data_IF_048583392056
#
_entry.id   IF_048583392056
#
_cell.length_a   1.000
_cell.length_b   1.000
_cell.length_c   1.000
_cell.angle_alpha   90.00
_cell.angle_beta   90.00
_cell.angle_gamma   90.00
#
_symmetry.space_group_name_H-M   'P 1'
#
loop_
_entity.id
_entity.type
_entity.pdbx_description
1 polymer ?
#
# COMPACT_ATOMS: atom_id res chain seq x y z
N UNK A 1 37.58 12.90 -3.76
CA UNK A 1 36.48 12.14 -3.82
C UNK A 1 36.54 11.06 -2.45
N UNK A 2 35.78 12.61 -1.56
CA UNK A 2 35.20 11.82 -0.37
C UNK A 2 34.05 12.35 0.22
N UNK A 3 32.71 11.79 -0.98
CA UNK A 3 31.50 12.48 -0.56
C UNK A 3 30.48 11.26 -0.77
N UNK A 4 30.82 10.07 -0.98
CA UNK A 4 29.49 9.16 -1.34
C UNK A 4 29.21 8.44 -0.06
N UNK A 5 29.79 8.26 1.22
CA UNK A 5 29.62 7.28 2.27
C UNK A 5 28.89 8.15 3.45
N UNK A 6 28.62 9.53 3.29
CA UNK A 6 27.52 10.16 3.87
C UNK A 6 26.12 10.14 3.38
N UNK A 7 25.91 9.76 1.88
CA UNK A 7 24.79 9.84 1.78
C UNK A 7 23.77 7.93 2.49
N UNK A 8 25.06 7.16 2.57
CA UNK A 8 24.46 5.42 3.42
C UNK A 8 23.81 5.68 4.94
N UNK A 9 24.20 6.34 5.34
CA UNK A 9 24.19 6.94 6.73
C UNK A 9 22.26 7.18 7.31
N UNK A 10 22.21 7.88 5.60
CA UNK A 10 20.56 8.76 6.22
C UNK A 10 19.73 7.62 5.64
N UNK A 11 19.97 6.63 5.25
CA UNK A 11 19.05 5.62 4.72
C UNK A 11 18.84 4.71 5.80
N UNK A 12 19.55 4.73 7.11
CA UNK A 12 19.84 3.28 7.62
C UNK A 12 18.81 3.88 9.02
N UNK A 13 18.07 4.94 9.27
CA UNK A 13 17.13 5.31 10.18
C UNK A 13 15.60 4.73 9.61
N UNK A 14 15.06 3.52 9.72
CA UNK A 14 14.00 2.50 9.97
C UNK A 14 14.11 1.59 10.58
N UNK A 15 14.67 1.13 11.09
CA UNK A 15 14.04 -0.31 11.93
C UNK A 15 12.85 0.47 12.89
N UNK A 16 12.21 1.26 12.70
CA UNK A 16 11.02 0.55 13.49
C UNK A 16 10.29 -0.97 13.25
N UNK A 17 9.87 -1.23 13.82
CA UNK A 17 9.17 -2.88 14.39
C UNK A 17 8.04 -2.65 13.38
N UNK A 18 8.33 -3.52 12.70
CA UNK A 18 7.94 -3.81 11.00
C UNK A 18 6.48 -4.55 11.68
N UNK A 19 5.90 -3.37 11.96
CA UNK A 19 4.00 -4.14 12.32
C UNK A 19 3.77 -4.20 11.44
N UNK A 20 3.20 -5.57 10.81
CA UNK A 20 2.76 -5.78 8.92
C UNK A 20 1.48 -5.12 9.69
N UNK A 21 0.56 -4.33 8.79
CA UNK A 21 -0.77 -3.28 9.59
C UNK A 21 -1.74 -4.85 8.70
N UNK A 22 -2.23 -4.99 9.95
CA UNK A 22 -3.69 -6.32 10.33
C UNK A 22 -4.71 -5.47 8.80
N UNK A 23 -4.58 -6.10 7.93
CA UNK A 23 -5.78 -5.87 6.60
C UNK A 23 -6.89 -6.81 6.88
N UNK A 24 -8.07 -6.24 6.38
CA UNK A 24 -9.16 -7.16 5.93
C UNK A 24 -8.96 -8.13 4.85
N UNK A 25 -9.54 -9.29 4.49
CA UNK A 25 -9.35 -9.66 3.46
C UNK A 25 -10.44 -9.10 2.09
N UNK A 26 -11.04 -7.82 2.22
CA UNK A 26 -11.84 -7.07 1.20
C UNK A 26 -10.90 -6.10 1.12
N UNK A 27 -9.87 -5.59 2.19
CA UNK A 27 -9.11 -4.66 1.75
C UNK A 27 -7.84 -5.26 0.56
N UNK A 28 -7.43 -6.72 1.41
CA UNK A 28 -6.39 -7.14 0.77
C UNK A 28 -6.46 -7.26 -0.73
N UNK A 29 -7.57 -7.76 -1.00
CA UNK A 29 -8.43 -7.81 -2.57
C UNK A 29 -8.49 -6.67 -3.46
N UNK A 30 -8.80 -5.57 -2.95
CA UNK A 30 -9.01 -4.02 -3.22
C UNK A 30 -7.87 -3.87 -3.62
N UNK A 31 -6.35 -4.20 -2.22
CA UNK A 31 -5.20 -3.21 -2.68
C UNK A 31 -4.61 -4.62 -3.82
N UNK A 32 -5.01 -5.63 -3.93
CA UNK A 32 -4.38 -6.55 -5.37
C UNK A 32 -5.07 -5.86 -6.57
N UNK A 33 -6.23 -6.10 -7.02
CA UNK A 33 -6.56 -5.39 -7.98
C UNK A 33 -5.93 -3.63 -8.46
N UNK A 34 -5.88 -2.99 -7.38
CA UNK A 34 -5.33 -1.79 -6.98
C UNK A 34 -3.58 -1.87 -7.84
N UNK A 35 -3.03 -2.71 -7.28
CA UNK A 35 -1.52 -3.11 -8.05
C UNK A 35 -1.78 -3.64 -9.33
N UNK A 36 -2.65 -3.95 -10.14
CA UNK A 36 -2.71 -4.54 -11.22
C UNK A 36 -3.17 -2.99 -12.02
N UNK A 37 -3.10 -2.09 -11.54
CA UNK A 37 -3.46 -0.93 -12.45
C UNK A 37 -5.15 -0.62 -12.31
N UNK A 38 -6.18 -1.40 -11.83
CA UNK A 38 -7.71 -1.12 -12.00
C UNK A 38 -8.03 0.04 -11.08
N UNK A 39 -8.73 1.03 -11.91
CA UNK A 39 -9.33 1.88 -11.31
C UNK A 39 -10.29 1.89 -9.95
N UNK A 40 -10.90 2.94 -9.40
CA UNK A 40 -12.21 2.96 -8.04
C UNK A 40 -13.04 1.97 -9.43
N UNK A 41 -13.17 2.45 -9.77
CA UNK A 41 -14.75 2.27 -10.79
C UNK A 41 -14.94 0.44 -11.05
N UNK A 42 -13.56 0.40 -11.34
CA UNK A 42 -13.58 -1.04 -12.29
C UNK A 42 -13.20 -2.30 -11.14
N UNK A 43 -12.29 -1.75 -9.51
CA UNK A 43 -12.27 -2.08 -8.68
C UNK A 43 -14.00 -2.53 -8.58
N UNK A 44 -15.15 -1.62 -8.00
CA UNK A 44 -16.05 -1.48 -7.89
C UNK A 44 -16.95 -2.28 -8.71
N UNK A 45 -16.94 -2.40 -9.98
CA UNK A 45 -17.42 -3.41 -10.87
C UNK A 45 -16.83 -4.83 -10.24
N UNK A 46 -15.29 -4.94 -10.05
CA UNK A 46 -14.79 -6.57 -10.02
C UNK A 46 -15.53 -7.02 -9.17
N UNK A 47 -16.18 -6.27 -7.68
CA UNK A 47 -15.92 -6.60 -6.67
C UNK A 47 -18.06 -6.72 -6.02
N UNK A 48 -18.77 -5.95 -7.24
CA UNK A 48 -19.99 -5.73 -7.62
C UNK A 48 -20.25 -4.83 -5.58
N UNK A 49 -19.77 -3.59 -5.79
CA UNK A 49 -19.90 -2.92 -4.45
C UNK A 49 -19.84 -1.21 -5.47
N UNK A 50 -19.86 -0.28 -4.77
CA UNK A 50 -20.14 1.35 -5.11
C UNK A 50 -19.02 1.54 -5.12
N UNK A 51 -19.01 2.42 -6.12
CA UNK A 51 -17.06 3.47 -5.52
C UNK A 51 -17.29 3.97 -4.21
N UNK A 52 -18.01 4.64 -3.65
CA UNK A 52 -17.99 4.97 -2.35
C UNK A 52 -16.96 3.99 -1.55
N UNK A 53 -18.07 2.59 -1.18
CA UNK A 53 -17.43 1.67 -0.41
C UNK A 53 -15.94 1.04 -0.60
N UNK A 54 -15.51 1.58 -2.29
CA UNK A 54 -14.13 1.10 -2.47
C UNK A 54 -13.11 2.35 -1.60
N UNK A 55 -13.78 3.72 -1.81
CA UNK A 55 -12.91 4.63 -1.76
C UNK A 55 -12.90 4.70 0.04
N UNK A 56 -13.99 4.35 1.05
CA UNK A 56 -14.20 4.23 1.90
C UNK A 56 -12.94 3.11 2.77
N UNK A 57 -12.51 1.47 1.63
CA UNK A 57 -11.82 1.26 1.95
C UNK A 57 -10.73 1.42 1.72
N UNK A 58 -10.26 2.61 0.73
CA UNK A 58 -8.74 3.11 0.30
C UNK A 58 -8.67 3.96 1.59
N UNK A 59 -9.45 5.05 2.15
CA UNK A 59 -9.41 5.62 3.42
C UNK A 59 -8.88 4.08 4.58
N UNK A 60 -9.50 3.23 5.17
CA UNK A 60 -8.79 2.47 5.82
C UNK A 60 -7.21 1.84 5.43
N UNK A 61 -7.10 1.52 4.59
CA UNK A 61 -5.80 0.79 4.01
C UNK A 61 -4.89 2.18 4.14
N UNK A 62 -5.20 3.13 3.78
CA UNK A 62 -4.04 4.34 3.64
C UNK A 62 -4.05 4.43 5.79
N UNK A 63 -4.77 4.76 6.39
CA UNK A 63 -4.76 5.07 7.88
C UNK A 63 -3.65 3.89 8.28
N UNK A 64 -4.08 2.35 7.78
CA UNK A 64 -3.66 1.73 8.62
C UNK A 64 -2.21 1.49 8.16
N UNK A 65 -1.88 1.90 7.11
CA UNK A 65 -0.28 1.64 6.47
C UNK A 65 0.19 3.24 6.62
N UNK A 66 -0.15 4.06 7.29
CA UNK A 66 -0.11 5.75 7.36
C UNK A 66 0.70 6.07 5.86
N UNK A 67 -0.13 5.79 4.82
CA UNK A 67 0.05 6.57 3.53
C UNK A 67 -0.56 7.32 3.36
N UNK A 68 -0.48 8.22 2.37
CA UNK A 68 -1.15 9.70 1.91
C UNK A 68 -1.78 9.40 0.56
N UNK A 69 -1.64 8.59 -0.28
CA UNK A 69 -1.89 8.78 -1.72
C UNK A 69 -1.83 6.67 -1.69
N UNK A 70 -2.91 5.97 -2.85
CA UNK A 70 -3.30 5.03 -2.81
C UNK A 70 -1.91 4.29 -3.56
N UNK A 71 -1.43 4.71 -3.93
CA UNK A 71 0.02 4.47 -4.51
C UNK A 71 1.42 4.12 -3.88
N UNK A 72 1.42 5.07 -2.95
CA UNK A 72 2.21 4.89 -1.60
C UNK A 72 1.74 3.48 -1.10
N UNK A 73 0.40 3.37 -0.71
CA UNK A 73 -0.09 2.02 -0.15
C UNK A 73 0.52 1.14 -0.91
N UNK A 74 -0.04 0.68 -2.09
CA UNK A 74 0.51 -0.24 -3.01
C UNK A 74 1.57 -0.68 -2.83
N UNK A 75 3.03 -0.24 -2.97
CA UNK A 75 4.17 0.53 -2.92
C UNK A 75 4.94 -0.16 -1.38
N UNK A 76 3.90 0.59 -0.54
CA UNK A 76 4.28 -0.33 0.98
C UNK A 76 3.95 -1.47 1.20
N UNK A 77 3.06 -1.74 0.95
CA UNK A 77 2.41 -3.55 0.89
C UNK A 77 3.06 -4.33 -0.11
N UNK A 78 3.84 -4.13 -1.09
CA UNK A 78 4.91 -4.79 -1.74
C UNK A 78 6.17 -4.71 -1.05
N UNK A 79 6.76 -3.75 -0.40
CA UNK A 79 7.48 -3.77 0.41
C UNK A 79 7.68 -4.56 1.97
N UNK A 80 6.20 -4.75 2.43
CA UNK A 80 6.13 -5.45 3.75
C UNK A 80 5.71 -7.06 3.39
N UNK A 81 5.81 -7.08 1.87
CA UNK A 81 5.32 -8.48 1.54
C UNK A 81 4.10 -8.93 1.80
N UNK A 82 3.13 -7.95 1.92
CA UNK A 82 1.20 -8.29 1.79
C UNK A 82 0.98 -8.21 0.70
N UNK A 83 1.61 -7.91 -0.78
CA UNK A 83 1.03 -8.19 -1.94
C UNK A 83 2.75 -8.67 -2.15
N UNK A 84 2.08 -10.08 -3.16
CA UNK A 84 3.17 -11.05 -3.98
C UNK A 84 3.36 -10.05 -5.29
N UNK A 85 4.54 -9.57 -6.10
CA UNK A 85 4.48 -9.40 -7.46
C UNK A 85 4.35 -10.70 -8.10
N UNK A 86 3.66 -11.23 -8.49
CA UNK A 86 3.32 -12.86 -9.19
C UNK A 86 3.67 -12.17 -10.47
#
# INVERSE_FOLDING_TARGET
MKQDESYKSLILDNEHATCTPKITVREQQILQLCAKGMTTAEIARSLHRAESTINFHFFNLRAKFGTRCRHATVLKALKLGILTHT
#
